data_IF_353137041146
#
_entry.id   IF_353137041146
#
_cell.length_a   1.000
_cell.length_b   1.000
_cell.length_c   1.000
_cell.angle_alpha   90.00
_cell.angle_beta   90.00
_cell.angle_gamma   90.00
#
_symmetry.space_group_name_H-M   'P 1'
#
loop_
_entity.id
_entity.type
_entity.pdbx_description
1 polymer ?
#
# COMPACT_ATOMS: atom_id res chain seq x y z
N UNK A 1 21.61 12.34 12.99
CA UNK A 1 20.92 12.97 11.98
C UNK A 1 20.62 11.09 11.41
N UNK A 2 19.50 11.55 10.28
CA UNK A 2 19.32 10.17 9.22
C UNK A 2 19.16 10.54 7.60
N UNK A 3 20.15 9.70 6.94
CA UNK A 3 20.27 10.34 5.81
C UNK A 3 19.19 9.13 4.99
N UNK A 4 18.51 10.23 4.12
CA UNK A 4 17.14 9.44 3.10
C UNK A 4 17.81 8.90 1.67
N UNK A 5 17.77 7.77 1.69
CA UNK A 5 18.31 6.99 0.67
C UNK A 5 18.40 7.41 -0.83
N UNK A 6 17.04 7.92 -1.18
CA UNK A 6 16.23 8.06 -2.19
C UNK A 6 16.99 9.44 -2.95
N UNK A 7 17.38 10.38 -1.77
CA UNK A 7 18.30 11.90 -2.42
C UNK A 7 19.08 12.08 -1.52
N UNK A 8 19.55 11.91 -0.57
CA UNK A 8 20.77 11.72 0.16
C UNK A 8 20.33 13.18 1.27
N UNK A 9 19.07 13.66 1.04
CA UNK A 9 19.13 14.93 2.48
C UNK A 9 18.95 14.53 3.87
N UNK A 10 19.35 15.05 5.06
CA UNK A 10 19.85 14.92 5.93
C UNK A 10 18.43 15.37 7.26
N UNK A 11 17.77 14.38 7.49
CA UNK A 11 16.60 14.49 8.79
C UNK A 11 17.25 14.31 10.05
N UNK A 12 16.73 15.17 10.95
CA UNK A 12 17.12 14.96 12.49
C UNK A 12 16.01 13.40 12.76
N UNK A 13 17.26 12.95 14.04
CA UNK A 13 15.75 11.53 14.17
C UNK A 13 14.18 11.38 14.54
N UNK A 14 13.65 12.70 14.94
CA UNK A 14 12.75 13.31 15.55
C UNK A 14 11.67 14.01 14.25
N UNK A 15 12.39 14.11 13.35
CA UNK A 15 11.67 14.49 12.11
C UNK A 15 11.16 13.70 11.45
N UNK A 16 12.51 12.91 11.08
CA UNK A 16 12.23 11.41 10.34
C UNK A 16 11.12 11.00 11.09
N UNK A 17 11.23 10.05 12.46
CA UNK A 17 10.01 9.56 13.62
C UNK A 17 8.66 10.20 13.12
N UNK A 18 8.51 11.17 13.23
CA UNK A 18 7.14 12.04 13.10
C UNK A 18 6.49 12.36 11.81
N UNK A 19 7.60 12.56 10.62
CA UNK A 19 7.32 12.60 9.08
C UNK A 19 6.78 11.00 8.91
N UNK A 20 7.35 10.00 9.34
CA UNK A 20 6.95 8.64 8.54
C UNK A 20 6.04 7.90 9.45
N UNK A 21 5.86 8.52 10.59
CA UNK A 21 4.61 7.78 11.36
C UNK A 21 3.38 8.43 10.91
N UNK A 22 3.10 9.57 9.99
CA UNK A 22 2.19 10.20 9.69
C UNK A 22 1.53 9.79 8.30
N UNK A 23 2.87 9.85 7.69
CA UNK A 23 2.56 9.42 6.55
C UNK A 23 2.11 7.30 6.61
N UNK A 24 2.98 6.76 7.38
CA UNK A 24 2.35 5.86 7.29
C UNK A 24 1.07 5.22 8.14
N UNK A 25 0.48 6.04 8.91
CA UNK A 25 -0.58 6.09 9.62
C UNK A 25 -2.09 6.51 8.86
N UNK A 26 -1.43 7.24 7.99
CA UNK A 26 -2.57 8.04 7.76
C UNK A 26 -2.71 8.13 6.32
N UNK A 27 -1.78 8.49 5.16
CA UNK A 27 -1.40 8.41 3.95
C UNK A 27 -1.28 6.93 3.28
N UNK A 28 -1.42 7.15 1.84
CA UNK A 28 -0.75 5.96 1.02
C UNK A 28 1.04 5.96 0.72
N UNK A 29 1.38 4.81 0.23
CA UNK A 29 2.48 4.28 -0.25
C UNK A 29 3.04 5.81 -0.77
N UNK A 30 1.88 6.43 -1.92
CA UNK A 30 2.46 7.35 -2.87
C UNK A 30 3.23 8.94 -2.02
N UNK A 31 2.91 8.98 -0.59
CA UNK A 31 3.25 9.54 0.30
C UNK A 31 4.73 9.49 1.14
N UNK A 32 5.24 8.30 1.15
CA UNK A 32 6.42 7.44 1.37
C UNK A 32 7.57 8.43 1.17
N UNK A 33 7.34 9.46 0.84
CA UNK A 33 8.74 10.65 0.60
C UNK A 33 9.37 11.30 1.48
N UNK A 34 11.15 11.73 1.10
CA UNK A 34 11.21 12.76 1.46
C UNK A 34 10.30 14.24 2.06
N UNK A 35 10.41 14.47 3.04
CA UNK A 35 9.65 15.73 3.77
C UNK A 35 10.40 17.01 3.05
N UNK A 36 11.72 17.13 2.44
CA UNK A 36 12.39 18.10 2.53
C UNK A 36 12.42 18.43 0.77
N UNK A 37 12.40 17.32 0.03
CA UNK A 37 12.24 17.44 -1.53
C UNK A 37 11.58 16.68 -2.67
N UNK A 38 10.61 15.91 -1.77
CA UNK A 38 9.71 14.98 -2.23
C UNK A 38 10.09 14.15 -2.96
N UNK A 39 11.13 13.55 -2.86
CA UNK A 39 12.08 12.32 -3.62
C UNK A 39 11.56 10.85 -2.28
N UNK A 40 11.35 9.70 -2.83
CA UNK A 40 11.37 9.19 -4.46
C UNK A 40 9.93 9.53 -4.82
N UNK A 41 10.19 10.23 -6.10
CA UNK A 41 8.47 10.55 -6.99
C UNK A 41 8.13 9.10 -7.32
N UNK A 42 6.40 8.36 -6.25
CA UNK A 42 6.25 7.17 -6.68
C UNK A 42 5.06 7.44 -7.67
N UNK A 43 5.19 7.77 -8.33
CA UNK A 43 4.35 8.11 -9.76
C UNK A 43 4.61 7.60 -11.17
N UNK A 44 5.93 6.95 -10.93
CA UNK A 44 6.72 6.60 -12.01
C UNK A 44 7.13 5.42 -11.42
N UNK A 45 6.41 4.33 -11.56
CA UNK A 45 6.72 2.54 -11.84
C UNK A 45 8.43 2.39 -12.33
N UNK A 46 9.20 3.04 -11.98
CA UNK A 46 10.94 2.78 -11.95
C UNK A 46 11.07 1.50 -10.94
N UNK A 47 12.23 0.63 -11.33
CA UNK A 47 12.77 -0.17 -10.75
C UNK A 47 13.76 0.73 -9.57
N UNK A 48 14.06 1.59 -9.70
CA UNK A 48 14.31 2.26 -8.48
C UNK A 48 13.99 2.87 -7.42
N UNK A 49 12.34 2.82 -7.92
CA UNK A 49 11.40 2.98 -6.70
C UNK A 49 10.91 1.80 -5.60
N UNK A 50 11.21 0.45 -6.76
CA UNK A 50 11.34 -0.62 -5.54
C UNK A 50 12.36 -0.67 -4.55
N UNK A 51 13.81 -0.51 -5.06
CA UNK A 51 15.01 -0.20 -3.95
C UNK A 51 14.72 0.57 -3.07
N UNK A 52 14.25 1.82 -3.18
CA UNK A 52 13.89 3.08 -2.20
C UNK A 52 12.95 2.88 -1.44
N UNK A 53 11.97 1.73 -1.73
CA UNK A 53 10.80 1.66 -0.57
C UNK A 53 10.99 0.60 0.39
N UNK A 54 12.01 -0.68 -0.51
CA UNK A 54 12.59 -1.25 0.50
C UNK A 54 13.91 -1.31 1.82
N UNK A 55 14.48 0.12 0.96
CA UNK A 55 15.42 0.82 2.29
C UNK A 55 14.25 1.43 3.15
N UNK A 56 13.33 2.47 2.60
CA UNK A 56 12.74 2.96 3.49
C UNK A 56 12.01 1.53 4.73
N UNK A 57 11.58 0.74 4.67
CA UNK A 57 10.92 -0.08 5.24
C UNK A 57 12.45 -0.32 6.53
N UNK A 58 14.11 -0.47 5.75
CA UNK A 58 14.81 -0.67 6.67
C UNK A 58 15.16 0.22 7.86
N UNK A 59 14.87 1.59 7.51
CA UNK A 59 14.72 2.90 7.94
C UNK A 59 13.84 2.92 9.25
N UNK A 60 12.60 2.82 8.60
CA UNK A 60 11.29 2.33 9.77
C UNK A 60 11.28 1.83 10.70
N UNK A 61 12.14 0.00 10.39
CA UNK A 61 12.38 -0.82 11.50
C UNK A 61 13.19 -0.42 12.34
N UNK A 62 14.29 0.47 12.28
CA UNK A 62 15.19 1.08 13.18
C UNK A 62 14.86 2.30 14.04
N UNK A 63 14.02 2.87 13.03
CA UNK A 63 13.69 4.23 13.57
C UNK A 63 12.54 4.49 14.55
N UNK A 64 11.32 3.82 14.25
CA UNK A 64 9.42 3.61 14.72
C UNK A 64 9.13 2.09 15.50
N UNK A 65 8.27 1.85 16.14
CA UNK A 65 7.97 1.49 16.73
C UNK A 65 7.10 0.07 15.97
N UNK A 66 7.19 -0.91 16.57
CA UNK A 66 6.48 -1.81 15.77
C UNK A 66 5.23 -1.71 15.06
N UNK A 67 4.43 -1.20 15.52
CA UNK A 67 2.89 -0.80 15.36
C UNK A 67 3.01 -0.30 13.71
N UNK A 68 4.13 0.74 13.69
CA UNK A 68 4.67 1.34 12.24
C UNK A 68 4.99 0.84 11.25
N UNK A 69 6.06 0.20 12.04
CA UNK A 69 6.59 -1.32 11.44
C UNK A 69 5.63 -2.48 10.25
N UNK A 70 5.00 -2.91 11.14
CA UNK A 70 3.87 -4.14 10.90
C UNK A 70 3.33 -3.28 9.69
N UNK A 71 2.71 -1.87 9.61
CA UNK A 71 1.26 -1.17 9.18
C UNK A 71 2.14 -1.03 7.92
N UNK A 72 3.72 -0.40 8.10
CA UNK A 72 4.01 -0.14 6.74
C UNK A 72 4.12 -0.97 5.94
N UNK A 73 5.33 -2.66 6.27
CA UNK A 73 5.02 -3.70 5.70
C UNK A 73 3.50 -4.21 4.88
N UNK A 74 2.28 -4.08 5.93
CA UNK A 74 1.19 -4.36 5.34
C UNK A 74 1.00 -3.10 4.03
N UNK A 75 1.36 -1.78 4.17
CA UNK A 75 0.78 -1.01 2.74
C UNK A 75 1.38 -1.20 1.86
N UNK A 76 2.65 -1.82 2.20
CA UNK A 76 3.98 -2.56 0.94
C UNK A 76 3.48 -3.09 0.00
N UNK A 77 3.03 -4.27 1.32
CA UNK A 77 2.68 -5.54 0.40
C UNK A 77 1.05 -5.30 -0.46
N UNK A 78 0.03 -4.62 0.23
CA UNK A 78 -0.81 -4.28 -0.40
C UNK A 78 -0.45 -3.38 -2.09
N UNK A 79 0.60 -2.70 -1.87
CA UNK A 79 1.07 -1.38 -2.85
C UNK A 79 1.35 -2.27 -4.26
N UNK A 80 2.41 -3.05 -3.77
CA UNK A 80 2.70 -4.39 -4.80
C UNK A 80 1.59 -5.16 -4.84
N UNK A 81 0.90 -6.01 -4.47
CA UNK A 81 -0.22 -6.85 -5.13
C UNK A 81 -1.17 -5.46 -6.14
N UNK A 82 -1.60 -4.23 -5.71
CA UNK A 82 -1.76 -4.00 -6.55
C UNK A 82 -1.83 -3.63 -8.36
N UNK A 83 -0.50 -3.71 -8.58
CA UNK A 83 0.06 -3.78 -9.47
C UNK A 83 -0.01 -4.92 -10.22
N UNK A 84 -0.32 -6.50 -10.11
CA UNK A 84 -0.68 -7.23 -10.29
C UNK A 84 -2.11 -7.90 -11.25
N UNK A 85 -1.71 -8.11 -12.43
CA UNK A 85 -3.07 -8.55 -13.31
C UNK A 85 -3.92 -9.26 -12.62
N UNK A 86 -5.29 -9.16 -11.98
CA UNK A 86 -6.29 -9.65 -11.93
C UNK A 86 -6.42 -9.30 -10.24
N UNK A 87 -6.00 -7.74 -9.74
CA UNK A 87 -5.73 -7.53 -8.54
C UNK A 87 -7.19 -6.71 -8.59
N UNK A 88 -7.90 -7.33 -7.22
CA UNK A 88 -9.36 -6.60 -6.54
C UNK A 88 -9.05 -6.29 -5.26
N UNK A 89 -9.45 -4.60 -5.15
CA UNK A 89 -9.49 -4.26 -3.87
C UNK A 89 -11.10 -4.24 -3.39
N UNK A 90 -11.44 -5.16 -2.02
CA UNK A 90 -12.53 -5.14 -2.06
C UNK A 90 -13.42 -3.91 -1.70
N UNK A 91 -14.86 -3.78 -1.77
CA UNK A 91 -15.42 -2.58 -1.74
C UNK A 91 -16.83 -2.57 -0.82
N UNK A 92 -16.40 -3.80 0.04
CA UNK A 92 -17.45 -3.77 1.02
C UNK A 92 -16.80 -2.71 2.04
N UNK A 93 -17.85 -2.21 3.11
CA UNK A 93 -17.58 -0.98 4.47
C UNK A 93 -16.81 -2.35 5.43
N UNK A 94 -15.49 -1.59 5.80
CA UNK A 94 -14.80 -2.19 7.23
C UNK A 94 -14.06 -3.02 6.42
N UNK A 95 -14.25 -4.05 5.05
CA UNK A 95 -12.85 -4.70 4.41
C UNK A 95 -11.50 -4.12 3.52
N UNK A 96 -12.08 -3.22 3.10
CA UNK A 96 -10.61 -3.22 1.96
C UNK A 96 -9.45 -3.95 1.57
N UNK A 97 -9.70 -4.73 1.99
CA UNK A 97 -8.77 -6.20 1.58
C UNK A 97 -8.59 -6.15 0.33
N UNK A 98 -6.97 -6.58 -0.50
CA UNK A 98 -6.80 -7.15 -2.06
C UNK A 98 -6.03 -8.62 -1.91
N UNK A 99 -6.68 -8.50 -2.76
CA UNK A 99 -6.34 -9.83 -3.67
C UNK A 99 -6.55 -9.94 -4.63
N UNK A 100 -6.02 -11.20 -5.20
CA UNK A 100 -5.75 -11.74 -6.95
C UNK A 100 -7.26 -12.33 -7.31
N UNK A 101 -7.81 -11.82 -8.48
CA UNK A 101 -8.82 -13.08 -8.96
C UNK A 101 -8.21 -14.22 -9.94
N UNK A 102 -7.27 -15.09 -9.86
CA UNK A 102 -6.76 -16.08 -10.42
C UNK A 102 -7.75 -16.68 -11.84
N UNK A 103 -9.04 -16.10 -11.58
CA UNK A 103 -9.99 -16.59 -12.74
C UNK A 103 -10.32 -15.32 -13.44
N UNK A 104 -9.78 -14.62 -13.96
CA UNK A 104 -9.94 -13.56 -14.76
C UNK A 104 -10.80 -13.49 -15.78
N UNK A 105 -11.97 -14.36 -15.74
CA UNK A 105 -13.20 -15.05 -16.77
C UNK A 105 -13.91 -14.68 -16.12
N UNK A 106 -14.04 -14.56 -14.75
CA UNK A 106 -15.14 -14.73 -13.43
C UNK A 106 -15.52 -13.30 -13.17
N UNK A 107 -16.36 -13.12 -13.77
CA UNK A 107 -16.99 -11.87 -13.24
C UNK A 107 -17.70 -11.55 -12.01
N UNK A 108 -17.89 -12.72 -11.17
CA UNK A 108 -18.47 -12.64 -9.77
C UNK A 108 -17.21 -12.96 -8.80
N UNK A 109 -16.38 -12.51 -8.35
CA UNK A 109 -15.66 -12.69 -6.63
C UNK A 109 -16.02 -12.77 -5.52
N UNK A 110 -15.23 -13.54 -4.70
CA UNK A 110 -15.50 -13.42 -3.61
C UNK A 110 -14.38 -13.35 -2.14
N UNK A 111 -14.61 -11.67 -1.62
CA UNK A 111 -13.53 -11.83 -0.62
C UNK A 111 -12.73 -12.63 0.31
N UNK A 112 -11.41 -13.24 -0.08
CA UNK A 112 -11.03 -13.91 0.75
C UNK A 112 -11.44 -13.40 2.54
N UNK A 113 -11.29 -12.51 2.86
CA UNK A 113 -11.63 -12.10 4.25
C UNK A 113 -12.63 -11.95 4.60
N UNK A 114 -13.89 -11.14 3.98
CA UNK A 114 -14.89 -10.94 4.97
C UNK A 114 -16.00 -11.91 3.90
N UNK A 115 -15.60 -12.64 2.77
CA UNK A 115 -16.82 -14.12 2.50
C UNK A 115 -17.71 -12.98 1.77
N UNK A 116 -17.58 -11.87 1.24
CA UNK A 116 -18.46 -11.09 0.28
C UNK A 116 -18.71 -11.04 -1.22
N UNK A 117 -19.69 -10.77 -2.09
CA UNK A 117 -19.25 -11.38 -2.95
C UNK A 117 -19.37 -10.17 -4.22
N UNK A 118 -18.72 -9.80 -4.91
CA UNK A 118 -18.56 -8.56 -5.87
C UNK A 118 -18.51 -8.77 -7.25
N UNK A 119 -18.37 -7.95 -8.50
CA UNK A 119 -18.68 -8.07 -9.25
C UNK A 119 -16.50 -7.53 -9.63
N UNK A 120 -15.94 -8.17 -10.40
CA UNK A 120 -14.46 -7.76 -10.63
C UNK A 120 -14.56 -6.84 -11.41
N UNK A 121 -15.52 -6.49 -12.55
CA UNK A 121 -15.49 -5.57 -13.56
C UNK A 121 -15.83 -4.42 -13.23
N UNK A 122 -16.69 -3.97 -12.55
CA UNK A 122 -17.58 -3.01 -12.04
C UNK A 122 -17.09 -2.50 -10.31
N UNK A 123 -16.95 -3.55 -9.90
CA UNK A 123 -16.07 -3.07 -8.49
C UNK A 123 -17.41 -3.12 -7.52
N UNK A 124 -18.52 -3.63 -7.51
CA UNK A 124 -19.94 -3.13 -7.10
C UNK A 124 -20.20 -4.41 -6.41
N UNK A 125 -21.51 -4.13 -5.51
CA UNK A 125 -21.51 -5.46 -4.85
C UNK A 125 -22.58 -6.31 -5.30
N UNK A 126 -22.71 -7.91 -5.51
CA UNK A 126 -23.57 -8.33 -6.22
C UNK A 126 -24.82 -8.39 -5.50
N UNK A 127 -25.91 -7.78 -5.86
CA UNK A 127 -26.96 -8.39 -5.61
C UNK A 127 -27.17 -9.42 -5.35
N UNK A 128 -27.59 -10.13 -4.64
CA UNK A 128 -28.23 -11.86 -4.56
C UNK A 128 -29.37 -12.12 -5.86
N UNK A 129 -30.41 -10.91 -6.11
CA UNK A 129 -31.30 -10.69 -7.15
C UNK A 129 -31.31 -10.68 -8.38
N UNK A 130 -29.57 -10.75 -9.05
CA UNK A 130 -29.89 -10.48 -10.68
C UNK A 130 -28.93 -11.96 -11.19
N UNK A 131 -29.15 -13.23 -10.33
CA UNK A 131 -29.36 -14.43 -11.34
C UNK A 131 -30.47 -15.28 -11.31
N UNK A 132 -31.54 -14.55 -11.73
CA UNK A 132 -32.16 -16.22 -12.62
C UNK A 132 -32.79 -15.97 -14.13
#
# INVERSE_FOLDING_TARGET
MVYMPACGDLLCKDCFKAHFSIAIREKSVKHFNCPICGLPDLGNNDQMLEMNLQLLVAMVKVHLDSTDYDLCQKKLADFNLSKEPGFVRCTHEGCGAGFINDFRDRKKVECPECKRLMCFLCKKKVLLIIIQ
#
